data_IF_005234891551
#
_entry.id   IF_005234891551
#
_cell.length_a   1.000
_cell.length_b   1.000
_cell.length_c   1.000
_cell.angle_alpha   90.00
_cell.angle_beta   90.00
_cell.angle_gamma   90.00
#
_symmetry.space_group_name_H-M   'P 1'
#
loop_
_entity.id
_entity.type
_entity.pdbx_description
1 polymer ?
#
# COMPACT_ATOMS: atom_id res chain seq x y z
N UNK A 1 14.23 26.75 10.41
CA UNK A 1 14.51 25.74 8.77
C UNK A 1 15.58 24.99 8.83
N UNK A 2 14.69 23.60 9.70
CA UNK A 2 16.11 22.81 9.69
C UNK A 2 16.11 21.46 8.40
N UNK A 3 15.87 21.82 7.19
CA UNK A 3 15.92 20.83 6.54
C UNK A 3 16.90 20.94 5.65
N UNK A 4 18.04 21.03 5.52
CA UNK A 4 18.92 20.81 4.82
C UNK A 4 19.73 19.70 4.25
N UNK A 5 19.67 19.58 3.44
CA UNK A 5 20.41 18.24 2.89
C UNK A 5 21.39 18.16 2.80
N UNK A 6 22.47 18.88 3.35
CA UNK A 6 24.37 18.37 3.56
C UNK A 6 24.80 18.57 4.86
N UNK A 7 23.40 18.10 5.91
CA UNK A 7 23.47 18.21 6.96
C UNK A 7 23.67 16.74 7.57
N UNK A 8 25.00 16.45 7.39
CA UNK A 8 25.72 14.97 7.60
C UNK A 8 26.07 14.80 9.26
N UNK A 9 25.02 14.97 9.79
CA UNK A 9 25.19 15.12 11.64
C UNK A 9 24.04 14.12 12.34
N UNK A 10 23.39 13.45 11.30
CA UNK A 10 21.95 12.90 11.57
C UNK A 10 22.79 11.94 12.48
N UNK A 11 22.90 11.43 14.13
CA UNK A 11 23.33 10.81 14.85
C UNK A 11 22.26 9.77 14.41
N UNK A 12 22.71 8.49 14.65
CA UNK A 12 21.67 7.10 14.84
C UNK A 12 20.82 7.27 16.04
N UNK A 13 19.24 7.26 15.05
CA UNK A 13 18.26 7.03 15.86
C UNK A 13 18.26 6.05 16.66
N UNK A 14 19.17 5.20 17.91
CA UNK A 14 18.92 4.09 18.19
C UNK A 14 17.96 3.74 18.33
N UNK A 15 17.27 3.26 17.30
CA UNK A 15 16.20 2.47 17.39
C UNK A 15 15.69 1.27 18.39
N UNK A 16 15.06 1.71 19.37
CA UNK A 16 14.84 0.93 20.24
C UNK A 16 13.65 -0.23 19.44
N UNK A 17 14.26 -1.60 20.19
CA UNK A 17 13.92 -2.93 19.90
C UNK A 17 12.65 -3.04 20.13
N UNK A 18 11.52 -2.97 19.17
CA UNK A 18 10.37 -3.27 19.35
C UNK A 18 10.23 -4.67 20.35
N UNK A 19 10.04 -4.64 21.62
CA UNK A 19 9.82 -5.56 22.26
C UNK A 19 8.13 -6.60 21.92
N UNK A 20 8.98 -7.30 21.08
CA UNK A 20 7.04 -8.43 20.50
C UNK A 20 6.90 -9.09 22.01
N UNK A 21 5.91 -9.00 23.16
CA UNK A 21 5.56 -9.47 23.86
C UNK A 21 4.43 -10.21 23.36
N UNK A 22 4.94 -11.18 23.09
CA UNK A 22 3.44 -12.14 22.70
C UNK A 22 2.42 -12.61 23.85
N UNK A 23 1.49 -11.73 24.20
CA UNK A 23 0.87 -11.62 25.01
C UNK A 23 0.08 -12.80 24.89
N UNK A 24 0.05 -14.36 25.17
CA UNK A 24 -0.42 -15.51 25.24
C UNK A 24 -1.56 -15.26 26.26
N UNK A 25 -2.66 -14.69 26.07
CA UNK A 25 -3.70 -15.15 27.37
C UNK A 25 -4.37 -16.07 26.77
N UNK A 26 -3.83 -17.07 27.38
CA UNK A 26 -4.43 -18.25 28.10
C UNK A 26 -5.59 -18.07 28.86
N UNK A 27 -6.72 -17.82 28.60
CA UNK A 27 -8.07 -17.79 29.47
C UNK A 27 -8.92 -19.09 29.42
N UNK A 28 -7.98 -19.98 30.55
CA UNK A 28 -8.86 -21.25 30.73
C UNK A 28 -10.29 -20.73 31.50
N UNK A 29 -10.93 -20.55 30.66
CA UNK A 29 -12.22 -20.77 30.89
C UNK A 29 -12.94 -21.79 29.87
N UNK A 30 -13.10 -23.12 30.51
CA UNK A 30 -13.79 -23.98 29.90
C UNK A 30 -15.69 -23.40 30.27
N UNK A 31 -15.93 -23.03 29.06
CA UNK A 31 -17.49 -22.96 29.15
C UNK A 31 -17.37 -22.37 27.85
N UNK A 32 -18.19 -22.99 26.77
CA UNK A 32 -18.94 -22.38 25.47
C UNK A 32 -17.72 -22.66 24.73
N UNK A 33 -18.07 -23.04 23.56
CA UNK A 33 -16.85 -23.71 21.97
C UNK A 33 -17.51 -22.49 21.35
N UNK A 34 -17.20 -20.90 22.13
CA UNK A 34 -17.57 -19.69 20.40
C UNK A 34 -16.60 -20.35 19.96
N UNK A 35 -16.75 -19.90 18.38
CA UNK A 35 -16.58 -20.21 17.19
C UNK A 35 -14.80 -19.49 17.17
N UNK A 36 -13.81 -19.92 18.16
CA UNK A 36 -12.66 -19.11 18.13
C UNK A 36 -11.95 -18.80 17.02
N UNK A 37 -11.69 -17.48 16.28
CA UNK A 37 -11.08 -17.40 14.90
C UNK A 37 -9.70 -17.21 15.23
N UNK A 38 -8.97 -17.93 15.32
CA UNK A 38 -7.79 -18.10 15.13
C UNK A 38 -6.79 -17.49 13.87
N UNK A 39 -7.52 -17.25 12.91
CA UNK A 39 -6.68 -16.77 11.68
C UNK A 39 -7.85 -16.28 10.61
N UNK A 40 -7.23 -15.07 10.12
CA UNK A 40 -8.09 -14.51 8.99
C UNK A 40 -7.71 -15.16 7.53
N UNK A 41 -8.80 -15.46 6.36
CA UNK A 41 -8.74 -16.02 5.40
C UNK A 41 -7.42 -15.29 4.61
N UNK A 42 -6.77 -15.86 3.94
CA UNK A 42 -5.84 -15.70 2.90
C UNK A 42 -6.01 -14.98 1.45
N UNK A 43 -6.01 -13.70 1.24
CA UNK A 43 -6.42 -12.83 0.21
C UNK A 43 -6.26 -13.77 -1.06
N UNK A 44 -7.71 -13.32 -1.99
CA UNK A 44 -8.68 -13.81 -3.19
C UNK A 44 -7.86 -14.16 -4.28
N UNK A 45 -6.45 -13.68 -4.34
CA UNK A 45 -5.66 -13.49 -5.84
C UNK A 45 -4.61 -14.16 -5.54
N UNK A 46 -4.43 -14.73 -6.56
CA UNK A 46 -3.30 -15.71 -6.52
C UNK A 46 -2.12 -14.79 -7.02
N UNK A 47 -0.74 -14.90 -5.74
CA UNK A 47 0.12 -14.65 -5.49
C UNK A 47 1.52 -14.73 -6.92
N UNK A 48 1.07 -14.78 -7.84
CA UNK A 48 1.65 -14.89 -9.48
C UNK A 48 2.05 -13.85 -9.76
N UNK A 49 3.09 -12.96 -9.13
CA UNK A 49 3.95 -12.06 -8.96
C UNK A 49 4.78 -11.93 -9.99
N UNK A 50 4.78 -12.59 -11.27
CA UNK A 50 5.44 -13.28 -12.02
C UNK A 50 5.37 -12.09 -13.67
N UNK A 51 5.90 -11.44 -13.72
CA UNK A 51 5.57 -11.33 -15.59
C UNK A 51 6.19 -12.13 -16.33
N UNK A 52 5.83 -11.98 -17.63
CA UNK A 52 5.78 -13.02 -18.60
C UNK A 52 7.21 -13.35 -19.21
N UNK A 53 8.51 -12.47 -18.05
CA UNK A 53 9.63 -12.12 -18.89
C UNK A 53 10.47 -12.99 -17.27
N UNK A 54 9.48 -13.22 -16.34
CA UNK A 54 10.26 -14.08 -15.13
C UNK A 54 10.36 -13.39 -13.77
N UNK A 55 9.96 -11.85 -14.57
CA UNK A 55 10.18 -10.60 -12.93
C UNK A 55 9.65 -10.58 -11.80
N UNK A 56 10.00 -10.38 -11.04
CA UNK A 56 8.73 -10.26 -10.03
C UNK A 56 8.15 -8.18 -9.98
N UNK A 57 6.89 -8.44 -9.80
CA UNK A 57 5.90 -7.31 -9.71
C UNK A 57 5.28 -7.43 -8.59
N UNK A 58 5.71 -6.35 -8.19
CA UNK A 58 4.66 -5.76 -6.51
C UNK A 58 3.46 -5.97 -6.83
N UNK A 59 2.66 -6.26 -6.49
CA UNK A 59 0.87 -6.52 -6.85
C UNK A 59 0.38 -5.41 -5.65
N UNK A 60 1.22 -4.57 -5.03
CA UNK A 60 0.84 -3.16 -4.20
C UNK A 60 1.12 -1.66 -5.11
N UNK A 61 2.03 -2.03 -5.63
CA UNK A 61 2.56 -0.99 -6.45
C UNK A 61 2.18 -0.26 -8.05
N UNK A 62 1.50 0.46 -7.95
CA UNK A 62 1.38 0.59 -9.93
C UNK A 62 2.71 0.45 -10.56
N UNK A 63 2.16 -0.56 -12.10
CA UNK A 63 3.54 0.06 -12.98
C UNK A 63 3.66 1.31 -12.92
N UNK A 64 4.99 1.50 -13.67
CA UNK A 64 5.47 3.15 -13.81
C UNK A 64 4.87 3.24 -14.92
N UNK A 65 4.37 4.39 -15.33
CA UNK A 65 4.51 4.74 -16.38
C UNK A 65 5.46 5.11 -17.60
N UNK A 66 5.56 4.79 -18.98
CA UNK A 66 6.27 4.45 -19.84
C UNK A 66 6.79 6.51 -19.49
N UNK A 67 8.19 6.00 -19.28
CA UNK A 67 8.65 7.54 -19.99
C UNK A 67 9.04 7.92 -21.32
N UNK A 68 9.08 8.94 -21.96
CA UNK A 68 9.40 9.62 -23.28
C UNK A 68 10.68 8.83 -23.83
N UNK A 69 11.25 8.49 -25.14
CA UNK A 69 12.50 7.41 -25.41
C UNK A 69 13.24 8.96 -25.65
N UNK A 70 12.82 10.11 -25.46
CA UNK A 70 13.52 11.19 -25.57
C UNK A 70 14.61 11.65 -24.52
N UNK A 71 15.66 11.73 -24.89
CA UNK A 71 17.37 12.09 -23.57
C UNK A 71 16.67 13.24 -22.99
N UNK A 72 16.68 13.57 -22.16
CA UNK A 72 17.30 14.75 -21.69
C UNK A 72 18.51 15.95 -22.79
N UNK A 73 19.58 15.36 -22.62
CA UNK A 73 20.19 15.62 -23.63
C UNK A 73 19.60 16.55 -24.90
N UNK A 74 18.81 16.34 -25.46
CA UNK A 74 18.31 16.45 -26.48
C UNK A 74 17.64 17.93 -26.31
N UNK A 75 17.38 18.23 -25.28
CA UNK A 75 16.95 19.39 -25.06
C UNK A 75 18.05 20.61 -24.94
N UNK A 76 19.03 20.33 -24.02
CA UNK A 76 19.88 20.59 -23.76
C UNK A 76 20.85 21.82 -25.06
N UNK A 77 21.01 20.68 -25.76
CA UNK A 77 21.44 21.14 -27.30
C UNK A 77 20.80 21.37 -28.37
N UNK A 78 19.76 21.42 -28.55
CA UNK A 78 18.57 21.45 -29.64
C UNK A 78 17.43 22.56 -29.04
N UNK A 79 17.95 24.14 -29.19
CA UNK A 79 16.32 24.66 -28.81
C UNK A 79 15.27 24.46 -30.06
N UNK A 80 15.57 23.70 -31.03
CA UNK A 80 14.03 23.68 -31.75
C UNK A 80 13.38 22.18 -31.78
N UNK A 81 13.79 21.69 -31.17
CA UNK A 81 13.73 19.97 -30.47
C UNK A 81 12.74 20.22 -28.79
N UNK A 82 13.17 21.61 -28.44
CA UNK A 82 12.71 21.84 -26.52
C UNK A 82 11.49 22.59 -26.51
N UNK A 83 10.21 21.55 -26.14
CA UNK A 83 8.88 21.97 -25.94
C UNK A 83 9.07 23.43 -25.54
N UNK A 84 8.01 24.32 -25.58
CA UNK A 84 7.37 25.43 -25.11
C UNK A 84 7.40 25.44 -23.56
N UNK A 85 7.49 26.04 -22.44
CA UNK A 85 7.53 25.97 -21.23
C UNK A 85 6.04 25.88 -20.73
N UNK A 86 4.98 26.60 -21.57
CA UNK A 86 3.45 26.07 -21.29
C UNK A 86 3.28 24.04 -21.36
N UNK A 87 4.16 23.99 -22.49
CA UNK A 87 3.27 22.45 -23.14
C UNK A 87 4.52 21.53 -21.95
N UNK A 88 5.52 22.25 -21.50
CA UNK A 88 6.37 20.91 -20.65
C UNK A 88 5.15 21.09 -19.23
N UNK A 89 5.01 22.20 -18.96
CA UNK A 89 3.94 22.27 -17.75
C UNK A 89 2.43 21.79 -17.49
N UNK A 90 2.10 21.75 -18.96
CA UNK A 90 1.09 20.92 -19.02
C UNK A 90 1.07 19.30 -19.18
N UNK A 91 2.09 18.98 -20.03
CA UNK A 91 2.67 17.74 -19.81
C UNK A 91 2.85 17.06 -18.81
N UNK A 92 3.49 17.48 -17.41
CA UNK A 92 4.05 17.65 -16.28
C UNK A 92 2.84 17.30 -15.40
N UNK A 93 1.50 18.05 -15.56
CA UNK A 93 0.66 17.74 -14.71
C UNK A 93 -0.43 16.72 -15.16
N UNK A 94 -0.70 16.35 -16.72
CA UNK A 94 -1.04 15.13 -17.28
C UNK A 94 -0.18 14.24 -16.99
N UNK A 95 0.81 14.00 -16.52
CA UNK A 95 1.90 12.69 -16.03
C UNK A 95 1.38 12.67 -14.93
N UNK A 96 1.86 13.60 -13.93
CA UNK A 96 1.09 13.16 -12.86
C UNK A 96 -0.36 13.19 -11.97
N UNK A 97 -1.03 13.42 -12.85
CA UNK A 97 -2.67 12.75 -12.80
C UNK A 97 -2.91 11.67 -13.17
N UNK A 98 -2.30 11.00 -14.10
CA UNK A 98 -1.89 9.56 -14.33
C UNK A 98 -1.58 8.85 -13.53
N UNK A 99 -0.19 9.10 -12.91
CA UNK A 99 0.19 8.37 -11.97
C UNK A 99 -0.76 8.16 -10.78
N UNK A 100 -1.07 9.69 -10.72
CA UNK A 100 -2.33 9.67 -9.02
C UNK A 100 -3.05 8.43 -9.38
N UNK A 101 -4.17 8.55 -10.99
CA UNK A 101 -5.10 7.45 -11.04
C UNK A 101 -4.27 5.89 -10.79
N UNK A 102 -3.18 5.92 -11.59
CA UNK A 102 -2.59 4.65 -11.01
C UNK A 102 -3.15 4.23 -9.83
N UNK A 103 -2.42 5.01 -8.95
CA UNK A 103 -1.67 4.55 -7.60
C UNK A 103 -3.59 4.40 -6.82
N UNK A 104 -4.46 5.29 -7.53
CA UNK A 104 -5.92 5.12 -6.47
C UNK A 104 -6.31 3.86 -7.46
N UNK A 105 -6.18 3.22 -8.18
CA UNK A 105 -6.43 2.36 -9.29
C UNK A 105 -5.97 1.01 -8.35
N UNK A 106 -4.81 1.00 -7.97
CA UNK A 106 -4.24 0.25 -7.62
C UNK A 106 -4.54 -0.25 -6.02
N UNK A 107 -4.62 0.90 -5.10
CA UNK A 107 -5.10 0.87 -3.94
C UNK A 107 -6.41 0.14 -3.59
N UNK A 108 -7.37 0.55 -4.98
CA UNK A 108 -8.65 -0.16 -4.94
C UNK A 108 -8.43 -2.07 -5.37
N UNK A 109 -7.60 -2.08 -6.15
CA UNK A 109 -7.40 -3.37 -6.07
C UNK A 109 -6.66 -4.06 -4.92
N UNK A 110 -6.17 -3.60 -4.43
CA UNK A 110 -4.86 -4.17 -2.99
C UNK A 110 -6.32 -4.41 -1.88
N UNK A 111 -7.36 -3.11 -1.59
CA UNK A 111 -8.30 -3.01 -0.78
C UNK A 111 -9.00 -4.53 -1.05
N UNK A 112 -9.45 -4.57 -2.19
CA UNK A 112 -10.12 -5.80 -2.50
C UNK A 112 -9.57 -6.99 -2.37
N UNK A 113 -8.63 -7.21 -2.29
CA UNK A 113 -7.75 -8.78 -1.77
C UNK A 113 -8.41 -8.76 -0.44
N UNK A 114 -8.43 -7.99 0.77
CA UNK A 114 -8.60 -8.40 1.68
C UNK A 114 -10.28 -8.43 2.36
N UNK A 115 -11.14 -8.28 1.21
CA UNK A 115 -13.04 -8.14 1.04
C UNK A 115 -13.22 -9.18 2.13
N UNK A 116 -13.30 -10.61 1.96
CA UNK A 116 -13.49 -11.54 2.33
C UNK A 116 -13.15 -11.71 4.29
N UNK A 117 -11.54 -11.25 4.44
CA UNK A 117 -10.90 -11.57 5.96
C UNK A 117 -11.92 -9.88 6.54
N UNK A 118 -12.11 -8.70 5.81
CA UNK A 118 -12.72 -7.84 6.31
C UNK A 118 -14.35 -7.88 6.26
N UNK A 119 -14.88 -8.85 5.89
CA UNK A 119 -16.13 -9.52 5.99
C UNK A 119 -16.50 -9.90 7.23
N UNK A 120 -15.24 -11.13 7.07
CA UNK A 120 -15.39 -12.17 8.51
C UNK A 120 -15.04 -11.38 9.51
N UNK A 121 -14.27 -10.28 10.06
CA UNK A 121 -14.41 -9.27 10.93
C UNK A 121 -15.77 -8.82 11.22
N UNK A 122 -16.17 -7.82 10.27
CA UNK A 122 -17.27 -7.47 10.45
C UNK A 122 -18.71 -7.71 10.78
N UNK A 123 -18.19 -9.17 10.35
CA UNK A 123 -20.02 -10.22 10.53
C UNK A 123 -19.40 -10.64 12.38
N UNK A 124 -18.37 -10.91 12.68
CA UNK A 124 -18.05 -11.30 14.19
C UNK A 124 -18.28 -9.97 15.32
N UNK A 125 -17.67 -8.83 14.91
CA UNK A 125 -18.06 -7.46 15.52
C UNK A 125 -19.53 -7.39 15.76
N UNK A 126 -20.14 -7.63 14.49
CA UNK A 126 -21.71 -7.67 14.61
C UNK A 126 -22.68 -8.71 15.77
N UNK A 127 -21.95 -9.55 15.66
CA UNK A 127 -22.63 -10.74 16.38
C UNK A 127 -22.07 -10.02 17.70
N UNK A 128 -21.06 -9.96 18.09
CA UNK A 128 -21.18 -9.36 19.76
C UNK A 128 -21.46 -8.25 19.65
N UNK A 129 -22.16 -7.39 18.99
CA UNK A 129 -22.73 -6.15 19.57
C UNK A 129 -24.40 -6.47 19.58
N UNK A 130 -24.87 -7.57 18.74
CA UNK A 130 -25.95 -8.25 19.22
C UNK A 130 -26.19 -8.68 20.81
N UNK A 131 -25.19 -9.74 21.00
CA UNK A 131 -25.27 -10.38 22.46
C UNK A 131 -25.36 -9.78 23.12
N UNK A 132 -24.64 -8.55 23.63
CA UNK A 132 -24.94 -7.40 24.18
C UNK A 132 -25.89 -6.93 24.64
N UNK A 133 -26.55 -6.66 23.52
CA UNK A 133 -27.65 -6.16 23.44
C UNK A 133 -29.20 -6.45 23.76
N UNK A 134 -28.89 -8.19 23.59
CA UNK A 134 -30.01 -8.87 23.67
C UNK A 134 -29.88 -9.44 25.60
N UNK A 135 -29.12 -9.42 26.21
CA UNK A 135 -28.75 -9.58 27.57
C UNK A 135 -28.92 -8.65 28.51
N UNK A 136 -29.74 -7.65 27.92
CA UNK A 136 -30.28 -6.31 29.28
C UNK A 136 -31.76 -6.29 29.61
#
# INVERSE_FOLDING_TARGET
MDNDPTNRNIKPHNDTPYSSQEDTATSNSEDEEDNIIISIPPPNIPFNNIDENGKYRSPRIPEPEPQPTDRIENYLYDSAVTPPSQQLLLDHLQHWRRIRENWKRKSAENDSRYHDGMKMLSDMFSRHVYDTSVSQ
#
